data_IF_473931326453
#
_entry.id   IF_473931326453
#
_cell.length_a   1.000
_cell.length_b   1.000
_cell.length_c   1.000
_cell.angle_alpha   90.00
_cell.angle_beta   90.00
_cell.angle_gamma   90.00
#
_symmetry.space_group_name_H-M   'P 1'
#
loop_
_entity.id
_entity.type
_entity.pdbx_description
1 polymer ?
#
# COMPACT_ATOMS: atom_id res chain seq x y z
N UNK A 1 -15.10 4.11 -7.65
CA UNK A 1 -13.33 4.58 -7.50
C UNK A 1 -13.01 5.97 -6.43
N UNK A 2 -11.76 6.48 -5.86
CA UNK A 2 -11.28 6.90 -5.22
C UNK A 2 -12.28 8.05 -4.74
N UNK A 3 -12.28 8.81 -6.33
CA UNK A 3 -13.14 10.14 -6.27
C UNK A 3 -15.05 10.32 -5.99
N UNK A 4 -15.40 8.64 -6.15
CA UNK A 4 -16.59 8.60 -5.35
C UNK A 4 -16.64 8.46 -4.11
N UNK A 5 -15.67 7.91 -3.23
CA UNK A 5 -15.31 8.02 -1.48
C UNK A 5 -14.99 9.09 -1.42
N UNK A 6 -14.01 9.91 -1.79
CA UNK A 6 -13.77 11.49 -1.45
C UNK A 6 -15.27 11.98 -1.53
N UNK A 7 -16.19 11.92 -2.69
CA UNK A 7 -17.22 13.13 -2.45
C UNK A 7 -18.25 12.60 -1.33
N UNK A 8 -18.61 11.12 -1.59
CA UNK A 8 -19.24 10.95 -0.14
C UNK A 8 -18.55 10.90 0.98
N UNK A 9 -17.16 10.91 1.31
CA UNK A 9 -16.74 11.68 2.17
C UNK A 9 -16.83 12.52 3.03
N UNK A 10 -17.09 13.45 2.24
CA UNK A 10 -17.56 15.19 2.43
C UNK A 10 -18.88 15.13 2.64
N UNK A 11 -19.80 14.00 2.16
CA UNK A 11 -21.07 14.46 3.06
C UNK A 11 -21.47 13.02 4.02
N UNK A 12 -20.86 12.56 4.38
CA UNK A 12 -20.83 11.66 5.55
C UNK A 12 -20.81 12.34 6.78
N UNK A 13 -21.85 12.18 7.73
CA UNK A 13 -21.50 12.52 9.61
C UNK A 13 -20.70 12.01 10.38
N UNK A 14 -20.51 12.44 11.79
CA UNK A 14 -20.12 11.87 12.62
C UNK A 14 -20.85 10.34 13.17
N UNK A 15 -22.45 9.95 12.91
CA UNK A 15 -22.58 8.70 13.11
C UNK A 15 -22.34 7.99 11.55
N UNK A 16 -22.62 7.97 10.64
CA UNK A 16 -21.43 6.95 9.64
C UNK A 16 -20.47 6.83 9.72
N UNK A 17 -19.47 7.55 10.04
CA UNK A 17 -17.95 7.26 10.13
C UNK A 17 -18.05 6.27 12.02
N UNK A 18 -19.27 6.40 12.37
CA UNK A 18 -18.73 5.41 13.41
C UNK A 18 -19.42 4.41 13.64
N UNK A 19 -21.13 3.57 12.73
CA UNK A 19 -20.95 2.82 12.18
C UNK A 19 -19.77 1.87 11.24
N UNK A 20 -19.08 2.63 10.40
CA UNK A 20 -17.88 1.69 9.76
C UNK A 20 -16.94 1.69 10.88
N UNK A 21 -16.72 2.79 11.59
CA UNK A 21 -15.18 2.47 12.77
C UNK A 21 -15.95 1.02 13.71
N UNK A 22 -16.90 1.02 14.49
CA UNK A 22 -17.95 -0.16 14.85
C UNK A 22 -18.35 -1.75 14.20
N UNK A 23 -18.25 -1.70 12.79
CA UNK A 23 -18.11 -2.28 11.95
C UNK A 23 -17.07 -3.14 11.68
N UNK A 24 -15.50 -2.22 11.52
CA UNK A 24 -14.21 -2.65 11.62
C UNK A 24 -13.70 -3.44 12.87
N UNK A 25 -14.17 -2.78 14.15
CA UNK A 25 -13.72 -3.32 15.25
C UNK A 25 -14.45 -4.64 15.68
N UNK A 26 -15.51 -4.72 15.19
CA UNK A 26 -16.56 -5.53 15.72
C UNK A 26 -15.83 -7.32 14.57
N UNK A 27 -15.30 -6.64 13.37
CA UNK A 27 -14.64 -7.65 12.75
C UNK A 27 -13.58 -8.43 13.11
N UNK A 28 -13.01 -8.31 14.11
CA UNK A 28 -11.65 -8.74 15.16
C UNK A 28 -12.54 -9.92 15.39
N UNK A 29 -13.42 -10.17 15.75
CA UNK A 29 -14.39 -10.97 16.52
C UNK A 29 -15.79 -11.89 15.93
N UNK A 30 -16.15 -11.52 15.07
CA UNK A 30 -17.18 -11.33 13.89
C UNK A 30 -16.71 -11.74 12.77
N UNK A 31 -17.06 -12.64 11.84
CA UNK A 31 -17.22 -13.05 10.48
C UNK A 31 -18.53 -11.64 9.89
N UNK A 32 -19.88 -11.91 9.99
CA UNK A 32 -20.85 -10.90 9.87
C UNK A 32 -20.49 -9.88 11.55
N UNK A 33 -20.31 -8.93 11.34
CA UNK A 33 -20.68 -8.51 12.99
C UNK A 33 -22.21 -7.65 12.97
N UNK A 34 -23.05 -8.47 14.07
CA UNK A 34 -24.09 -8.39 14.50
C UNK A 34 -24.89 -6.74 14.46
N UNK A 35 -26.25 -6.43 14.13
CA UNK A 35 -26.70 -5.14 13.79
C UNK A 35 -26.87 -4.90 15.43
N UNK A 36 -27.02 -5.94 16.33
CA UNK A 36 -27.27 -5.40 17.61
C UNK A 36 -25.47 -5.25 18.48
N UNK A 37 -24.68 -5.58 17.78
CA UNK A 37 -23.23 -5.05 18.25
C UNK A 37 -23.16 -3.41 17.74
N UNK A 38 -23.34 -3.05 16.75
CA UNK A 38 -23.25 -1.85 15.97
C UNK A 38 -24.18 -0.94 16.61
N UNK A 39 -25.25 -1.61 17.11
CA UNK A 39 -26.65 -0.68 17.75
C UNK A 39 -25.52 -0.12 18.88
N UNK A 40 -25.08 -1.38 19.61
CA UNK A 40 -24.41 -1.19 21.15
C UNK A 40 -23.15 -0.39 21.19
N UNK A 41 -22.50 -0.21 20.05
CA UNK A 41 -21.50 0.57 19.64
C UNK A 41 -22.02 2.02 19.54
N UNK A 42 -22.59 2.38 18.41
CA UNK A 42 -23.47 3.21 18.12
C UNK A 42 -23.93 4.03 18.69
N UNK A 43 -24.57 3.63 19.57
CA UNK A 43 -25.71 3.81 20.09
C UNK A 43 -27.13 4.86 19.43
N UNK A 44 -27.40 3.87 18.42
CA UNK A 44 -28.15 4.51 17.18
C UNK A 44 -29.51 3.16 17.73
N UNK A 45 -30.69 3.79 17.39
CA UNK A 45 -31.84 3.24 17.49
C UNK A 45 -32.03 2.20 16.05
N UNK A 46 -32.70 1.16 15.90
CA UNK A 46 -32.70 -0.24 14.77
C UNK A 46 -33.11 0.86 13.52
N UNK A 47 -34.07 1.58 13.75
CA UNK A 47 -34.29 2.35 12.24
C UNK A 47 -33.26 3.19 11.58
N UNK A 48 -32.59 3.88 12.70
CA UNK A 48 -31.70 5.19 12.15
C UNK A 48 -30.69 4.42 11.59
N UNK A 49 -30.26 3.31 12.32
CA UNK A 49 -29.20 2.50 11.89
C UNK A 49 -29.31 1.99 10.71
N UNK A 50 -30.80 0.88 10.41
CA UNK A 50 -31.02 0.38 9.30
C UNK A 50 -30.99 1.63 8.12
N UNK A 51 -31.60 2.31 8.20
CA UNK A 51 -31.36 3.61 7.20
C UNK A 51 -30.22 4.44 6.60
N UNK A 52 -29.29 4.31 7.64
CA UNK A 52 -27.85 4.60 7.64
C UNK A 52 -26.94 3.61 6.73
N UNK A 53 -27.17 2.08 7.26
CA UNK A 53 -26.43 1.25 6.80
C UNK A 53 -27.36 0.99 5.06
N UNK A 54 -28.42 0.93 4.56
CA UNK A 54 -29.05 1.31 3.47
C UNK A 54 -27.97 2.03 2.88
N UNK A 55 -28.01 3.18 2.97
CA UNK A 55 -27.09 4.40 2.40
C UNK A 55 -25.48 3.66 1.98
N UNK A 56 -24.65 3.22 3.21
CA UNK A 56 -23.58 2.58 2.98
C UNK A 56 -23.68 2.07 2.14
N UNK A 57 -24.19 0.53 2.07
CA UNK A 57 -24.50 -0.51 1.65
C UNK A 57 -24.65 -0.15 -0.35
N UNK A 58 -25.34 0.92 -0.42
CA UNK A 58 -25.63 1.27 -1.77
C UNK A 58 -24.34 1.67 -2.37
N UNK A 59 -23.41 2.88 -1.34
CA UNK A 59 -22.46 3.09 -1.64
C UNK A 59 -21.32 2.21 -1.86
N UNK A 60 -21.06 1.11 -1.59
CA UNK A 60 -20.54 -0.29 -1.79
C UNK A 60 -19.41 0.00 -0.33
N UNK A 61 -19.82 0.92 1.07
CA UNK A 61 -18.80 0.73 1.64
C UNK A 61 -19.16 -0.22 2.45
N UNK A 62 -20.10 -0.89 2.70
CA UNK A 62 -20.51 -2.17 3.88
C UNK A 62 -21.43 -2.90 2.96
N UNK A 63 -20.89 -4.45 2.75
CA UNK A 63 -21.79 -5.59 2.66
C UNK A 63 -22.84 -6.05 3.82
N UNK A 64 -23.69 -6.39 3.83
CA UNK A 64 -24.79 -6.97 4.54
C UNK A 64 -25.26 -8.16 4.37
N UNK A 65 -25.50 -9.22 5.39
CA UNK A 65 -26.17 -10.42 4.89
C UNK A 65 -27.16 -10.55 6.35
N UNK A 66 -28.30 -11.08 6.06
CA UNK A 66 -29.36 -11.69 6.53
C UNK A 66 -29.46 -13.08 7.53
N UNK A 67 -28.29 -13.87 6.99
CA UNK A 67 -28.30 -15.31 7.04
C UNK A 67 -26.84 -15.91 7.47
N UNK A 68 -26.84 -16.38 8.97
CA UNK A 68 -27.75 -16.73 9.79
C UNK A 68 -28.33 -15.59 10.38
N UNK A 69 -28.06 -14.20 10.23
CA UNK A 69 -28.51 -13.24 11.46
C UNK A 69 -28.38 -11.77 10.30
N UNK A 70 -28.78 -10.98 10.53
CA UNK A 70 -28.46 -9.41 10.26
C UNK A 70 -27.45 -8.98 10.93
N UNK A 71 -26.62 -9.16 9.50
CA UNK A 71 -24.81 -8.78 10.09
C UNK A 71 -24.19 -8.41 9.01
N UNK A 72 -23.08 -7.68 9.21
CA UNK A 72 -22.45 -6.71 8.54
C UNK A 72 -21.08 -6.13 8.26
N UNK A 73 -20.62 -6.59 6.88
CA UNK A 73 -18.99 -6.45 6.94
C UNK A 73 -18.64 -5.08 6.23
N UNK A 74 -17.30 -4.53 6.54
CA UNK A 74 -16.78 -3.44 5.78
C UNK A 74 -15.80 -3.53 4.67
N UNK A 75 -16.08 -3.22 3.09
CA UNK A 75 -15.81 -3.21 2.18
C UNK A 75 -14.53 -1.89 2.24
N UNK A 76 -13.76 -2.02 0.70
CA UNK A 76 -12.74 -1.35 0.66
C UNK A 76 -13.08 0.54 0.76
N UNK A 77 -14.43 0.59 0.43
CA UNK A 77 -14.63 2.16 -0.23
C UNK A 77 -15.15 2.37 1.10
N UNK A 78 -15.16 1.89 2.35
CA UNK A 78 -15.59 2.20 3.67
C UNK A 78 -14.17 2.49 4.30
N UNK A 79 -13.46 1.28 4.49
CA UNK A 79 -11.86 1.48 4.91
C UNK A 79 -10.85 2.41 4.20
N UNK A 80 -11.46 2.79 2.92
CA UNK A 80 -10.32 3.85 2.89
C UNK A 80 -11.00 5.38 3.40
N UNK A 81 -12.52 4.92 3.81
CA UNK A 81 -13.09 6.76 4.49
C UNK A 81 -12.06 6.55 5.53
N UNK A 82 -12.10 5.54 6.45
CA UNK A 82 -11.87 5.20 7.78
C UNK A 82 -10.40 5.50 7.82
N UNK A 83 -9.72 5.66 6.85
CA UNK A 83 -8.01 6.00 6.82
C UNK A 83 -8.09 6.93 6.35
N UNK A 84 -8.52 7.40 5.49
CA UNK A 84 -8.44 9.07 4.97
C UNK A 84 -9.37 10.28 5.97
N UNK A 85 -10.37 9.46 6.39
CA UNK A 85 -11.01 10.24 7.84
C UNK A 85 -9.73 10.85 8.64
N UNK A 86 -9.20 9.71 9.18
CA UNK A 86 -8.06 9.18 10.23
C UNK A 86 -6.79 10.47 9.98
N UNK A 87 -6.22 10.25 8.52
CA UNK A 87 -4.88 11.11 7.51
C UNK A 87 -5.25 12.65 7.66
N UNK A 88 -6.66 12.95 7.39
CA UNK A 88 -6.79 14.29 7.31
C UNK A 88 -7.10 15.21 8.53
N UNK A 89 -7.87 14.09 9.75
CA UNK A 89 -7.68 14.58 11.28
C UNK A 89 -6.71 15.02 12.61
N UNK A 90 -5.45 14.30 11.30
CA UNK A 90 -4.37 14.26 11.78
C UNK A 90 -3.52 15.46 11.08
N UNK A 91 -3.83 15.98 10.26
CA UNK A 91 -3.65 17.11 9.37
C UNK A 91 -2.29 16.54 8.43
N UNK A 92 -2.27 15.14 8.24
CA UNK A 92 -1.43 14.44 6.96
C UNK A 92 -1.63 14.94 5.74
N UNK A 93 -2.56 15.09 5.49
CA UNK A 93 -3.63 15.30 3.96
C UNK A 93 -4.36 16.02 4.03
N UNK A 94 -4.64 17.04 2.69
CA UNK A 94 -5.70 18.11 2.84
C UNK A 94 -6.50 17.84 1.40
N UNK A 95 -6.35 17.78 1.02
CA UNK A 95 -6.21 17.25 -0.82
C UNK A 95 -5.96 16.12 -1.21
N UNK A 96 -6.88 15.28 -1.89
CA UNK A 96 -6.08 14.02 -2.85
C UNK A 96 -6.56 14.25 -4.33
N UNK A 97 -5.26 14.47 -4.96
CA UNK A 97 -5.58 14.45 -6.49
C UNK A 97 -5.37 12.95 -7.33
N UNK A 98 -4.72 12.97 -8.57
CA UNK A 98 -5.55 12.21 -9.60
C UNK A 98 -4.44 10.91 -9.02
N UNK A 99 -5.32 9.25 -9.66
CA UNK A 99 -4.73 8.57 -9.75
C UNK A 99 -3.57 8.48 -10.86
N UNK A 100 -2.10 7.78 -9.80
CA UNK A 100 -1.10 7.69 -10.85
C UNK A 100 -0.60 6.29 -11.11
N UNK A 101 -0.93 5.27 -10.17
CA UNK A 101 -1.14 3.98 -10.13
C UNK A 101 -2.09 3.02 -9.72
N UNK A 102 -2.40 2.41 -10.81
CA UNK A 102 -3.22 0.99 -10.37
C UNK A 102 -2.34 0.07 -10.49
N UNK A 103 -2.09 -1.01 -9.20
CA UNK A 103 -2.01 -2.26 -9.55
C UNK A 103 -2.61 -3.37 -9.25
N UNK A 104 -2.84 -4.34 -9.21
CA UNK A 104 -3.60 -5.70 -8.60
C UNK A 104 -3.20 -5.81 -7.45
N UNK A 105 -2.41 -4.80 -6.36
CA UNK A 105 -2.01 -5.08 -4.86
C UNK A 105 -2.18 -3.75 -4.43
N UNK A 106 -1.82 -2.59 -5.66
CA UNK A 106 -2.77 -1.31 -4.42
C UNK A 106 -2.73 -0.21 -5.79
N UNK A 107 -3.37 0.83 -5.12
CA UNK A 107 -4.02 1.65 -6.07
C UNK A 107 -3.11 3.16 -4.85
N UNK A 108 -2.32 3.97 -5.87
CA UNK A 108 -1.56 5.06 -5.90
C UNK A 108 -2.30 6.53 -6.39
N UNK A 109 -2.26 7.11 -5.26
CA UNK A 109 -3.02 8.85 -5.24
C UNK A 109 -2.12 9.70 -5.10
N UNK A 110 -1.86 10.90 -5.99
CA UNK A 110 -1.06 12.24 -5.43
C UNK A 110 -2.57 12.63 -4.37
N UNK A 111 -1.72 13.16 -3.55
CA UNK A 111 -2.01 14.24 -2.48
C UNK A 111 -1.37 15.43 -2.18
N UNK A 112 -2.15 16.40 -1.16
CA UNK A 112 -1.27 17.51 -0.93
C UNK A 112 -1.35 17.40 1.07
N UNK A 113 -0.18 17.96 1.07
CA UNK A 113 -0.21 17.91 2.82
C UNK A 113 -0.19 19.61 2.93
N UNK A 114 -0.78 20.66 3.62
CA UNK A 114 -0.59 21.80 4.09
C UNK A 114 0.65 22.03 4.91
N UNK A 115 1.01 23.17 4.91
CA UNK A 115 2.17 23.43 6.09
C UNK A 115 1.61 23.55 7.38
N UNK A 116 2.16 22.42 8.40
CA UNK A 116 1.46 23.37 9.63
C UNK A 116 1.16 24.69 10.39
N UNK A 117 2.34 25.58 9.87
CA UNK A 117 2.13 27.15 9.85
C UNK A 117 2.15 27.37 8.40
N UNK A 118 0.88 28.37 8.83
CA UNK A 118 0.33 29.59 7.89
C UNK A 118 1.38 30.34 6.92
N UNK A 119 2.60 29.97 6.57
CA UNK A 119 3.46 30.84 6.07
C UNK A 119 4.35 29.06 5.05
N UNK A 120 4.17 28.76 4.41
CA UNK A 120 4.56 27.33 3.56
C UNK A 120 4.34 27.34 2.58
N UNK A 121 4.47 26.65 1.68
CA UNK A 121 4.33 26.04 0.22
C UNK A 121 3.18 24.80 0.40
N UNK A 122 2.01 24.31 0.53
CA UNK A 122 1.50 22.98 0.10
C UNK A 122 2.72 21.66 -0.94
N UNK A 123 3.06 20.69 0.55
CA UNK A 123 3.94 19.76 -0.15
C UNK A 123 3.06 19.05 -0.79
N UNK A 124 3.49 18.32 -1.98
CA UNK A 124 3.03 17.38 -2.82
C UNK A 124 3.56 16.20 -2.02
N UNK A 125 2.84 14.79 -2.03
CA UNK A 125 2.75 13.44 -0.99
C UNK A 125 2.20 12.71 -1.99
N UNK A 126 2.03 11.16 -2.10
CA UNK A 126 1.51 10.07 -2.36
C UNK A 126 0.90 9.46 -0.99
N UNK A 127 0.05 9.37 -1.70
CA UNK A 127 -1.41 8.36 -0.84
C UNK A 127 -1.41 7.11 -1.73
N UNK A 128 -0.69 5.74 -0.76
CA UNK A 128 -1.00 4.51 -1.21
C UNK A 128 -1.71 3.63 -0.38
N UNK A 129 -3.07 3.19 -1.34
CA UNK A 129 -4.01 2.28 -0.60
C UNK A 129 -3.55 0.61 -1.19
N UNK A 130 -3.33 -0.19 0.07
CA UNK A 130 -3.12 -1.54 -0.29
C UNK A 130 -4.15 -2.17 -0.48
N UNK A 131 -4.55 -3.11 -1.57
CA UNK A 131 -5.42 -4.11 -2.32
C UNK A 131 -5.17 -5.98 -2.54
N UNK A 132 -3.82 -5.92 -2.21
CA UNK A 132 -3.64 -7.70 -1.89
C UNK A 132 -4.61 -8.27 -1.07
N UNK A 133 -4.76 -9.49 -1.90
CA UNK A 133 -5.83 -10.40 -2.16
C UNK A 133 -7.13 -10.14 -3.17
N UNK A 134 -7.16 -9.18 -3.72
CA UNK A 134 -8.48 -8.47 -4.97
C UNK A 134 -8.68 -9.63 -6.00
N UNK A 135 -7.13 -9.58 -6.70
CA UNK A 135 -6.94 -10.27 -7.70
C UNK A 135 -6.97 -11.93 -7.79
N UNK A 136 -6.14 -12.78 -6.90
CA UNK A 136 -6.01 -14.07 -6.64
C UNK A 136 -6.87 -15.09 -7.15
N UNK A 137 -8.15 -14.17 -5.99
CA UNK A 137 -9.30 -14.95 -6.45
C UNK A 137 -10.42 -14.89 -7.25
N UNK A 138 -10.22 -14.03 -8.46
CA UNK A 138 -10.80 -13.51 -9.97
C UNK A 138 -10.73 -15.09 -10.20
N UNK A 139 -9.58 -15.46 -10.50
CA UNK A 139 -9.50 -17.14 -10.59
C UNK A 139 -9.52 -18.36 -10.22
N UNK A 140 -9.70 -17.98 -8.55
CA UNK A 140 -9.87 -19.56 -7.79
C UNK A 140 -11.83 -19.18 -8.09
N UNK A 141 -12.56 -18.15 -8.06
CA UNK A 141 -13.80 -17.54 -8.12
C UNK A 141 -14.20 -19.30 -9.31
N UNK A 142 -13.46 -19.20 -10.46
CA UNK A 142 -13.82 -19.79 -11.03
C UNK A 142 -13.60 -21.89 -11.02
N UNK A 143 -12.89 -22.31 -9.99
CA UNK A 143 -12.64 -23.31 -9.62
C UNK A 143 -12.85 -24.06 -8.01
N UNK A 144 -13.34 -22.78 -7.31
CA UNK A 144 -14.51 -23.66 -5.83
C UNK A 144 -15.24 -23.07 -5.45
N UNK A 145 -16.69 -23.34 -5.48
CA UNK A 145 -17.76 -22.71 -5.13
C UNK A 145 -18.27 -23.06 -3.74
N UNK A 146 -17.44 -23.37 -3.10
CA UNK A 146 -17.18 -23.70 -1.41
C UNK A 146 -16.21 -22.49 -0.49
N UNK A 147 -16.01 -21.27 -1.46
CA UNK A 147 -15.41 -20.65 -0.65
C UNK A 147 -16.20 -18.75 0.00
N UNK A 148 -17.39 -19.03 -0.78
CA UNK A 148 -18.17 -17.81 -0.37
C UNK A 148 -18.95 -17.63 1.02
N UNK A 149 -18.09 -16.25 1.10
CA UNK A 149 -18.55 -15.52 2.41
C UNK A 149 -16.96 -15.41 3.51
N UNK A 150 -15.80 -16.08 3.47
CA UNK A 150 -14.87 -15.97 4.17
C UNK A 150 -13.92 -15.19 3.77
N UNK A 151 -14.54 -14.76 2.38
CA UNK A 151 -12.95 -14.28 2.16
C UNK A 151 -12.82 -12.79 1.95
N UNK A 152 -13.91 -12.13 2.20
CA UNK A 152 -13.82 -10.51 2.48
C UNK A 152 -12.99 -9.98 3.63
N UNK A 153 -13.44 -10.52 4.90
CA UNK A 153 -12.31 -10.08 5.86
C UNK A 153 -10.75 -10.45 5.67
N UNK A 154 -10.75 -11.78 5.12
CA UNK A 154 -9.41 -11.49 4.90
C UNK A 154 -8.87 -10.60 4.19
N UNK A 155 -8.91 -10.05 3.00
CA UNK A 155 -8.74 -9.07 1.87
C UNK A 155 -8.57 -7.63 2.83
N UNK A 156 -9.30 -7.41 3.39
CA UNK A 156 -9.18 -5.73 4.37
C UNK A 156 -8.08 -5.92 5.57
N UNK A 157 -8.03 -7.54 5.88
CA UNK A 157 -6.81 -7.64 7.09
C UNK A 157 -5.66 -7.99 6.35
N UNK A 158 -5.64 -8.76 5.16
CA UNK A 158 -4.18 -8.76 4.53
C UNK A 158 -3.95 -7.35 3.99
N UNK A 159 -4.55 -6.43 3.16
CA UNK A 159 -4.05 -5.09 2.98
C UNK A 159 -3.80 -4.28 3.89
N UNK A 160 -4.57 -4.51 5.27
CA UNK A 160 -3.88 -3.74 6.42
C UNK A 160 -2.59 -4.22 6.75
N UNK A 161 -1.89 -5.57 7.01
CA UNK A 161 -1.00 -6.30 7.20
C UNK A 161 0.18 -6.20 6.40
N UNK A 162 -0.37 -5.53 4.73
CA UNK A 162 0.62 -5.48 3.95
C UNK A 162 1.39 -3.88 3.82
N UNK A 163 0.36 -3.13 4.24
CA UNK A 163 0.58 -1.91 4.62
C UNK A 163 1.64 -1.50 5.85
N UNK A 164 1.21 -2.62 6.81
CA UNK A 164 1.65 -2.50 7.90
C UNK A 164 3.28 -2.74 8.14
N UNK A 165 3.54 -3.82 7.37
CA UNK A 165 4.89 -4.11 6.83
C UNK A 165 5.70 -3.65 6.05
N UNK A 166 5.07 -2.59 4.77
CA UNK A 166 5.71 -1.87 3.51
C UNK A 166 6.35 -0.70 4.47
N UNK A 167 5.42 -0.38 5.85
CA UNK A 167 5.57 1.23 6.76
C UNK A 167 6.79 0.69 7.88
N UNK A 168 6.94 -0.39 8.21
CA UNK A 168 7.94 -0.71 8.60
C UNK A 168 9.39 -0.91 8.25
N UNK A 169 9.30 -1.35 7.53
CA UNK A 169 10.54 -1.29 6.62
C UNK A 169 11.10 -0.36 5.62
N UNK A 170 10.24 0.56 5.21
CA UNK A 170 10.61 1.84 4.76
C UNK A 170 11.05 2.68 6.37
N UNK A 171 10.69 2.60 7.13
CA UNK A 171 11.34 3.35 8.35
C UNK A 171 12.54 2.62 9.00
N UNK A 172 12.62 1.52 8.78
CA UNK A 172 14.41 0.79 8.93
C UNK A 172 15.07 1.23 8.14
N UNK A 173 14.77 1.51 6.81
CA UNK A 173 15.35 1.63 5.45
C UNK A 173 16.18 3.08 5.54
N UNK A 174 14.98 3.99 5.84
CA UNK A 174 15.42 5.47 5.74
C UNK A 174 16.13 6.04 7.15
N UNK A 175 17.29 7.02 6.98
CA UNK A 175 17.33 7.60 5.47
C UNK A 175 18.54 6.83 4.99
N UNK A 176 19.01 5.57 5.57
CA UNK A 176 20.66 4.94 5.17
C UNK A 176 19.99 4.47 3.43
N UNK A 177 19.56 4.02 2.98
CA UNK A 177 18.87 3.88 1.84
C UNK A 177 17.86 4.51 1.39
N UNK A 178 18.43 5.05 -0.03
CA UNK A 178 17.61 5.94 -0.78
C UNK A 178 16.00 5.28 -1.05
N UNK A 179 15.27 5.66 0.03
CA UNK A 179 13.59 5.63 -0.05
C UNK A 179 12.92 6.44 -0.05
N UNK A 180 11.90 6.96 -0.31
CA UNK A 180 10.65 7.89 -0.45
C UNK A 180 10.52 7.73 1.12
N UNK A 181 10.98 9.04 2.03
CA UNK A 181 9.96 9.20 3.79
C UNK A 181 8.62 8.63 3.82
N UNK A 182 8.85 7.81 4.70
CA UNK A 182 7.43 7.81 5.06
C UNK A 182 6.84 8.93 6.12
N UNK A 183 5.99 9.74 5.87
CA UNK A 183 4.94 10.34 6.82
C UNK A 183 4.15 9.77 7.65
N UNK A 184 3.05 8.94 6.96
CA UNK A 184 2.03 8.68 7.90
C UNK A 184 1.63 7.22 7.41
N UNK A 185 1.56 6.16 8.63
CA UNK A 185 0.20 5.52 8.00
C UNK A 185 -1.03 5.01 9.07
N UNK A 186 -1.95 4.59 7.99
CA UNK A 186 -3.35 4.36 8.67
C UNK A 186 -4.47 3.03 7.99
N UNK A 187 -4.73 2.23 8.92
CA UNK A 187 -5.09 0.76 8.17
C UNK A 187 -4.24 0.49 6.90
N UNK A 188 -4.57 0.39 5.79
CA UNK A 188 -3.94 -0.21 4.30
C UNK A 188 -3.80 0.89 3.73
N UNK A 189 -3.48 2.31 4.30
CA UNK A 189 -2.90 3.57 3.84
C UNK A 189 -1.84 4.48 4.59
N UNK A 190 -1.16 4.60 2.80
CA UNK A 190 0.48 4.91 3.31
C UNK A 190 0.61 6.38 2.99
N UNK A 191 1.23 6.99 3.90
CA UNK A 191 1.42 8.64 3.24
C UNK A 191 3.12 8.62 2.72
N UNK A 192 3.77 9.15 1.76
CA UNK A 192 5.05 9.16 1.79
C UNK A 192 5.63 10.28 0.72
N UNK A 193 6.34 10.92 0.81
CA UNK A 193 7.47 11.70 -0.06
C UNK A 193 6.97 11.43 -1.29
N UNK A 194 7.01 12.51 -2.54
CA UNK A 194 6.97 11.54 -3.98
C UNK A 194 8.47 11.00 -4.02
N UNK A 195 8.40 10.44 -4.92
CA UNK A 195 9.59 9.59 -5.02
C UNK A 195 10.42 10.81 -6.05
N UNK A 196 11.39 11.17 -5.96
CA UNK A 196 12.24 11.60 -6.93
C UNK A 196 12.82 11.23 -8.67
N UNK A 197 12.09 12.03 -9.58
CA UNK A 197 12.34 11.93 -10.61
C UNK A 197 11.33 10.32 -11.23
N UNK A 198 11.93 9.87 -12.33
CA UNK A 198 11.08 9.19 -13.21
C UNK A 198 11.34 7.45 -13.22
N UNK A 199 10.59 6.33 -13.72
CA UNK A 199 10.66 5.34 -13.32
C UNK A 199 12.06 4.80 -14.54
N UNK A 200 13.41 4.15 -14.36
CA UNK A 200 14.36 4.07 -14.68
C UNK A 200 13.82 3.40 -16.32
N UNK A 201 12.63 2.51 -16.09
CA UNK A 201 11.96 2.01 -17.29
C UNK A 201 11.93 2.87 -18.23
N UNK A 202 11.06 4.11 -18.03
CA UNK A 202 11.16 5.30 -18.88
C UNK A 202 12.04 6.13 -19.33
N UNK A 203 13.26 5.71 -18.58
CA UNK A 203 14.08 7.16 -18.61
C UNK A 203 15.47 6.23 -19.30
N UNK A 204 15.82 7.20 -20.17
CA UNK A 204 16.93 7.08 -20.91
C UNK A 204 18.02 7.98 -19.87
N UNK A 205 19.23 6.99 -19.85
CA UNK A 205 19.36 7.40 -18.86
C UNK A 205 21.17 7.72 -19.63
N UNK A 206 21.95 9.09 -19.18
CA UNK A 206 23.21 9.82 -19.48
C UNK A 206 24.29 9.13 -19.27
N UNK A 207 24.64 8.84 -17.94
CA UNK A 207 26.02 7.86 -17.45
C UNK A 207 24.76 6.42 -16.86
N UNK A 208 24.72 5.64 -17.68
CA UNK A 208 24.10 4.38 -17.31
C UNK A 208 25.43 3.52 -16.42
N UNK A 209 26.61 3.42 -16.46
CA UNK A 209 27.44 2.38 -15.58
C UNK A 209 27.81 3.23 -14.03
N UNK A 210 27.30 4.64 -13.87
CA UNK A 210 27.28 5.08 -13.11
C UNK A 210 26.04 4.65 -11.55
N UNK A 211 25.01 5.14 -12.66
CA UNK A 211 23.53 4.73 -11.91
C UNK A 211 23.14 3.21 -12.02
N UNK A 212 24.27 2.19 -12.62
CA UNK A 212 23.75 0.97 -12.51
C UNK A 212 24.66 0.21 -11.06
N UNK A 213 25.99 1.24 -11.26
CA UNK A 213 26.71 0.93 -9.64
C UNK A 213 25.99 1.72 -8.70
N UNK A 214 25.47 2.62 -8.73
CA UNK A 214 24.41 3.00 -7.54
C UNK A 214 23.65 2.48 -7.13
N UNK A 215 22.47 1.54 -8.18
CA UNK A 215 21.38 0.91 -7.54
C UNK A 215 22.22 0.03 -7.30
N UNK A 216 23.33 -0.88 -7.40
CA UNK A 216 23.97 -2.20 -6.90
C UNK A 216 24.18 -1.37 -5.51
N UNK A 217 24.86 -0.17 -5.66
CA UNK A 217 25.68 0.23 -3.70
C UNK A 217 24.35 0.32 -2.89
N UNK A 218 22.89 0.74 -3.46
CA UNK A 218 21.45 0.54 -2.62
C UNK A 218 21.57 -0.80 -2.45
N UNK A 219 21.50 -1.59 -3.07
CA UNK A 219 20.87 -3.30 -2.57
C UNK A 219 22.33 -3.57 -1.61
N UNK A 220 23.43 -3.42 -1.93
CA UNK A 220 24.09 -4.20 -0.77
C UNK A 220 23.89 -2.88 0.50
N UNK A 221 23.49 -1.46 0.55
CA UNK A 221 22.98 -1.03 1.62
C UNK A 221 21.89 -1.84 2.47
N UNK A 222 20.74 -2.52 1.56
CA UNK A 222 19.37 -3.21 1.68
C UNK A 222 19.66 -4.35 2.52
N UNK A 223 21.09 -5.36 1.93
CA UNK A 223 21.64 -6.50 2.31
C UNK A 223 22.43 -6.35 3.94
N UNK A 224 23.13 -5.39 3.69
CA UNK A 224 23.27 -5.18 5.40
C UNK A 224 22.74 -5.00 6.43
N UNK A 225 21.76 -4.37 5.48
CA UNK A 225 20.36 -3.58 6.60
C UNK A 225 20.00 -5.02 7.31
N UNK A 226 19.95 -6.39 6.55
CA UNK A 226 19.34 -7.64 6.88
C UNK A 226 18.43 -7.95 6.40
N UNK A 227 18.01 -7.47 5.03
CA UNK A 227 16.93 -7.29 4.05
C UNK A 227 17.29 -7.55 2.72
N UNK A 228 16.17 -8.17 1.45
CA UNK A 228 16.28 -7.95 0.32
C UNK A 228 15.03 -7.71 -0.36
N UNK A 229 15.03 -7.18 -0.89
CA UNK A 229 13.62 -6.72 -2.00
C UNK A 229 13.12 -7.34 -2.37
N UNK A 230 13.17 -8.35 -2.95
CA UNK A 230 12.73 -9.43 -3.34
C UNK A 230 11.36 -9.16 -4.37
N UNK A 231 11.62 -7.90 -4.98
CA UNK A 231 10.74 -7.59 -6.29
C UNK A 231 11.52 -6.47 -7.50
N UNK A 232 12.92 -6.66 -7.08
CA UNK A 232 13.77 -5.27 -7.73
C UNK A 232 13.73 -5.18 -9.09
N UNK A 233 13.38 -4.29 -9.67
CA UNK A 233 13.49 -4.06 -11.50
C UNK A 233 13.58 -2.79 -11.81
N UNK A 234 13.70 -2.30 -12.97
CA UNK A 234 13.22 -1.10 -13.82
C UNK A 234 12.21 -0.57 -13.31
N UNK A 235 11.32 -1.29 -12.91
CA UNK A 235 9.60 -1.03 -12.61
C UNK A 235 9.48 -0.19 -11.07
N UNK A 236 10.41 -0.60 -10.17
CA UNK A 236 10.08 -0.21 -8.79
C UNK A 236 11.56 0.96 -8.86
N UNK A 237 12.52 1.62 -9.40
CA UNK A 237 13.36 2.26 -9.28
C UNK A 237 13.03 3.32 -10.13
N UNK A 238 13.45 4.44 -8.97
CA UNK A 238 13.00 5.83 -9.86
C UNK A 238 14.36 6.52 -9.75
N UNK A 239 14.75 6.68 -10.90
CA UNK A 239 16.25 7.91 -11.27
C UNK A 239 16.07 9.41 -11.43
N UNK A 240 17.17 10.13 -10.68
CA UNK A 240 16.94 11.45 -11.09
C UNK A 240 18.53 11.96 -10.96
N UNK A 241 18.84 13.28 -11.73
CA UNK A 241 20.05 13.49 -11.83
C UNK A 241 21.30 13.34 -10.12
N UNK A 242 20.80 13.03 -8.96
CA UNK A 242 21.24 12.91 -7.76
C UNK A 242 21.03 11.60 -7.26
N UNK A 243 21.01 10.63 -8.26
CA UNK A 243 20.70 9.28 -7.41
C UNK A 243 19.35 8.21 -8.37
N UNK A 244 19.02 7.44 -7.32
CA UNK A 244 18.16 6.59 -6.85
C UNK A 244 16.77 6.32 -6.19
N UNK A 245 15.76 5.71 -6.19
CA UNK A 245 15.10 5.58 -4.75
C UNK A 245 14.01 4.21 -5.25
N UNK A 246 14.07 3.66 -4.24
CA UNK A 246 13.52 1.70 -4.66
C UNK A 246 11.93 2.49 -3.96
N UNK A 247 10.91 1.76 -4.51
CA UNK A 247 9.84 1.74 -4.25
C UNK A 247 9.17 0.34 -3.96
N UNK A 248 7.81 0.67 -3.50
CA UNK A 248 7.28 -0.58 -3.80
C UNK A 248 7.74 -2.27 -2.79
N UNK A 249 7.84 -1.96 -1.30
CA UNK A 249 8.66 -2.61 -0.55
C UNK A 249 7.70 -3.92 0.14
N UNK A 250 5.98 -4.05 -0.29
CA UNK A 250 5.81 -5.09 0.93
C UNK A 250 6.01 -6.70 0.45
N UNK A 251 6.80 -6.98 -0.29
CA UNK A 251 7.26 -8.14 -0.27
C UNK A 251 8.93 -8.32 0.12
N UNK A 252 9.50 -7.49 0.69
CA UNK A 252 10.49 -8.34 1.16
C UNK A 252 11.04 -9.30 2.21
N UNK A 253 11.84 -9.90 2.04
CA UNK A 253 12.71 -10.85 2.81
C UNK A 253 13.70 -10.80 3.73
N UNK A 254 14.09 -11.10 5.01
CA UNK A 254 15.35 -11.17 5.73
C UNK A 254 16.24 -11.74 4.69
N UNK A 255 17.43 -11.30 5.24
CA UNK A 255 18.67 -12.17 4.89
C UNK A 255 18.77 -13.93 5.41
N UNK A 256 17.89 -13.99 6.69
CA UNK A 256 17.55 -14.98 7.27
C UNK A 256 16.47 -16.16 6.51
N UNK A 257 15.94 -15.56 5.65
CA UNK A 257 14.98 -16.27 5.01
C UNK A 257 15.58 -17.91 4.13
N UNK A 258 14.92 -18.81 3.70
CA UNK A 258 15.35 -19.98 3.40
C UNK A 258 16.15 -19.92 1.79
N UNK A 259 15.27 -18.61 1.33
CA UNK A 259 15.59 -18.71 0.06
C UNK A 259 16.19 -17.20 -0.70
N UNK A 260 17.13 -16.45 0.73
CA UNK A 260 17.35 -15.26 0.52
C UNK A 260 18.24 -15.19 -0.48
N UNK A 261 19.48 -15.80 -0.78
CA UNK A 261 20.11 -16.54 -2.10
C UNK A 261 19.68 -15.74 -3.30
N UNK A 262 18.86 -16.81 -4.02
CA UNK A 262 18.09 -16.95 -4.97
C UNK A 262 17.14 -15.58 -4.94
N UNK A 263 16.57 -14.68 -4.33
CA UNK A 263 16.01 -13.74 -4.20
C UNK A 263 16.69 -12.69 -4.32
N UNK A 264 18.05 -12.55 -3.78
CA UNK A 264 19.24 -11.34 -3.77
C UNK A 264 19.20 -11.73 -5.20
N UNK A 265 20.12 -12.74 -5.90
CA UNK A 265 20.13 -13.34 -7.14
C UNK A 265 19.04 -12.85 -8.29
N UNK A 266 17.76 -13.29 -8.34
CA UNK A 266 17.23 -12.65 -8.92
C UNK A 266 17.15 -10.83 -8.99
N UNK A 267 16.53 -10.37 -8.05
CA UNK A 267 17.23 -9.05 -8.08
C UNK A 267 17.85 -8.49 -8.56
N UNK A 268 19.23 -8.94 -8.15
CA UNK A 268 20.41 -7.81 -9.22
C UNK A 268 20.51 -8.19 -10.29
N UNK A 269 19.50 -9.86 -11.20
CA UNK A 269 19.65 -10.28 -12.57
C UNK A 269 18.42 -9.66 -13.28
N UNK A 270 17.44 -9.16 -12.51
CA UNK A 270 16.76 -8.45 -12.88
C UNK A 270 17.15 -6.54 -13.37
N UNK A 271 17.99 -6.35 -12.08
CA UNK A 271 18.98 -4.49 -12.85
C UNK A 271 19.58 -4.90 -14.28
N UNK A 272 20.55 -6.15 -13.63
CA UNK A 272 21.49 -6.23 -15.25
C UNK A 272 20.72 -6.66 -16.40
N UNK A 273 19.86 -7.15 -16.15
CA UNK A 273 19.46 -7.75 -17.62
C UNK A 273 18.85 -6.39 -18.43
N UNK A 274 18.21 -5.75 -17.36
CA UNK A 274 17.62 -4.18 -17.63
C UNK A 274 19.16 -3.61 -18.78
N UNK A 275 19.64 -3.65 -17.62
CA UNK A 275 20.90 -2.49 -18.14
C UNK A 275 21.90 -3.27 -19.69
N UNK A 276 21.71 -4.40 -19.62
CA UNK A 276 22.36 -5.57 -20.87
C UNK A 276 21.71 -5.04 -22.01
N UNK A 277 20.31 -5.22 -21.85
CA UNK A 277 18.94 -5.25 -22.59
C UNK A 277 19.14 -3.25 -23.81
N UNK A 278 19.11 -2.06 -22.71
CA UNK A 278 19.18 -1.42 -23.30
C UNK A 278 20.32 -0.62 -23.34
N UNK A 279 21.57 -0.43 -22.17
CA UNK A 279 22.47 0.06 -22.84
C UNK A 279 23.71 -1.06 -23.21
N UNK A 280 23.82 -2.01 -23.34
CA UNK A 280 24.62 -3.53 -23.96
C UNK A 280 25.57 -3.38 -22.76
N UNK A 281 25.13 -2.82 -21.37
CA UNK A 281 26.53 -3.30 -19.95
C UNK A 281 25.81 -4.59 -19.47
N UNK A 282 27.52 -5.53 -19.73
CA UNK A 282 26.88 -7.44 -19.36
C UNK A 282 28.16 -6.90 -18.24
N UNK A 283 27.54 -7.21 -17.07
CA UNK A 283 28.34 -7.53 -15.79
C UNK A 283 28.17 -9.31 -14.77
N UNK A 284 28.89 -9.77 -14.65
CA UNK A 284 29.03 -10.60 -14.23
C UNK A 284 27.97 -10.90 -12.75
N UNK A 285 26.79 -11.50 -13.17
CA UNK A 285 25.68 -11.37 -12.05
C UNK A 285 26.29 -11.98 -10.52
N UNK A 286 27.61 -13.54 -10.38
CA UNK A 286 28.45 -14.24 -9.46
C UNK A 286 28.96 -13.16 -8.67
N UNK A 287 29.65 -12.43 -9.27
CA UNK A 287 30.89 -11.66 -9.07
C UNK A 287 30.09 -9.81 -8.38
N UNK A 288 28.99 -9.79 -8.80
CA UNK A 288 28.44 -8.69 -8.15
C UNK A 288 27.39 -9.27 -6.80
N UNK A 289 27.06 -10.09 -6.95
CA UNK A 289 26.09 -11.32 -5.62
C UNK A 289 27.01 -11.30 -4.24
N UNK A 290 28.61 -11.66 -4.79
CA UNK A 290 29.49 -12.35 -3.68
C UNK A 290 30.01 -10.77 -3.26
N UNK A 291 30.53 -9.68 -3.97
CA UNK A 291 30.76 -8.82 -3.43
C UNK A 291 29.63 -8.09 -2.38
N UNK A 292 28.32 -7.82 -2.64
CA UNK A 292 27.20 -7.80 -1.95
C UNK A 292 27.03 -8.72 -0.73
N UNK A 293 27.38 -9.65 -0.74
CA UNK A 293 27.39 -10.51 0.68
C UNK A 293 28.49 -10.44 1.53
N UNK A 294 30.18 -10.25 0.88
CA UNK A 294 31.15 -9.68 1.83
C UNK A 294 31.50 -8.49 2.03
N UNK A 295 30.49 -7.00 1.72
CA UNK A 295 30.64 -6.51 2.34
C UNK A 295 29.88 -5.96 3.60
#
# INVERSE_FOLDING_TARGET
MIDDVVKLFKEMDSKDLRILAGIEIGMKHFEWVPAEDIMKYTRLSHSDLEFKLKKLIRNNMVIGTNQPYEGYQIYFDGYDTLALNTLVKRGTISAIGDEIGVGKESVVHEAVKEPELSFGEPQGVILKFHREGRTSFKSVKRTRSHLEGKEHFSWIYAARLAAKREAAIIKELYPDVSVPKLLDNNRHALVMDVAKGTLLYKTKLEDPEWFLNEILRQVALVYEKGYIHSDLSEYNIFVNENGVQFIDWPQYVEVSHPHAEELLERDVTNVLKHFKRKYQIDKDTKEIISEIMNN
#
